data_IF_774166067087
#
_entry.id   IF_774166067087
#
_cell.length_a   1.000
_cell.length_b   1.000
_cell.length_c   1.000
_cell.angle_alpha   90.00
_cell.angle_beta   90.00
_cell.angle_gamma   90.00
#
_symmetry.space_group_name_H-M   'P 1'
#
loop_
_entity.id
_entity.type
_entity.pdbx_description
1 polymer ?
#
# COMPACT_ATOMS: atom_id res chain seq x y z
N UNK A 1 -8.28 -23.18 -0.95
CA UNK A 1 -7.70 -22.79 -2.04
C UNK A 1 -8.12 -21.38 -1.88
N UNK A 2 -6.90 -20.87 -2.09
CA UNK A 2 -6.93 -18.83 -1.80
C UNK A 2 -7.16 -18.69 -3.37
N UNK A 3 -8.15 -17.24 -3.12
CA UNK A 3 -8.67 -16.90 -4.72
C UNK A 3 -7.84 -15.92 -4.34
N UNK A 4 -7.30 -15.36 -5.86
CA UNK A 4 -6.80 -14.43 -6.41
C UNK A 4 -7.79 -13.59 -7.14
N UNK A 5 -7.71 -12.68 -7.05
CA UNK A 5 -8.89 -11.31 -7.69
C UNK A 5 -7.60 -10.70 -8.32
N UNK A 6 -6.60 -10.31 -8.30
CA UNK A 6 -5.83 -9.38 -9.02
C UNK A 6 -4.32 -9.55 -8.96
N UNK A 7 -3.48 -9.37 -9.96
CA UNK A 7 -2.21 -10.30 -10.01
C UNK A 7 -0.72 -9.19 -10.20
N UNK A 8 -1.25 -7.83 -10.53
CA UNK A 8 -0.83 -6.17 -10.69
C UNK A 8 -1.84 -5.20 -11.63
N UNK A 9 -2.08 -4.27 -11.07
CA UNK A 9 -2.84 -2.93 -11.79
C UNK A 9 -2.29 -2.01 -11.22
N UNK A 10 -2.30 -0.92 -12.18
CA UNK A 10 -1.84 0.31 -11.79
C UNK A 10 -3.74 1.01 -12.07
N UNK A 11 -3.49 1.82 -10.47
CA UNK A 11 -4.70 2.10 -9.77
C UNK A 11 -4.28 3.84 -9.71
N UNK A 12 -5.27 4.63 -10.12
CA UNK A 12 -5.19 5.75 -9.86
C UNK A 12 -6.69 6.13 -8.72
N UNK A 13 -6.25 6.97 -8.09
CA UNK A 13 -7.23 7.81 -7.29
C UNK A 13 -8.14 9.16 -7.83
N UNK A 14 -9.38 8.86 -7.82
CA UNK A 14 -10.10 9.73 -8.92
C UNK A 14 -9.94 11.08 -8.27
N UNK A 15 -10.35 11.22 -7.27
CA UNK A 15 -10.10 12.87 -6.49
C UNK A 15 -8.82 13.12 -5.68
N UNK A 16 -8.02 12.43 -5.19
CA UNK A 16 -6.69 12.70 -4.91
C UNK A 16 -5.74 12.97 -5.68
N UNK A 17 -5.58 12.22 -7.40
CA UNK A 17 -5.15 12.44 -8.50
C UNK A 17 -3.45 12.46 -8.01
N UNK A 18 -2.99 10.84 -7.55
CA UNK A 18 -2.40 10.09 -7.52
C UNK A 18 -1.99 8.86 -8.05
N UNK A 19 -1.33 8.28 -8.57
CA UNK A 19 -1.51 6.38 -9.20
C UNK A 19 -0.70 5.65 -8.28
N UNK A 20 -0.80 4.50 -8.13
CA UNK A 20 0.02 3.54 -7.24
C UNK A 20 -0.04 2.02 -8.05
N UNK A 21 0.44 1.27 -7.98
CA UNK A 21 0.51 -0.02 -8.05
C UNK A 21 0.09 -0.95 -7.26
N UNK A 22 -1.34 -1.60 -7.46
CA UNK A 22 -1.55 -2.68 -6.28
C UNK A 22 -0.46 -3.93 -6.91
N UNK A 23 0.42 -4.96 -6.07
CA UNK A 23 0.85 -5.62 -6.77
C UNK A 23 0.18 -7.05 -7.01
N UNK A 24 -0.45 -7.33 -6.14
CA UNK A 24 -1.76 -8.14 -5.49
C UNK A 24 -2.81 -7.74 -4.92
N UNK A 25 -3.85 -8.27 -4.99
CA UNK A 25 -5.14 -8.94 -4.49
C UNK A 25 -5.66 -9.87 -4.10
N UNK A 26 -5.49 -10.56 -3.38
CA UNK A 26 -6.10 -11.98 -2.81
C UNK A 26 -6.78 -12.18 -1.18
N UNK A 27 -7.31 -13.46 -0.78
CA UNK A 27 -7.91 -14.16 0.07
C UNK A 27 -6.30 -14.31 0.93
N UNK A 28 -6.07 -14.38 2.37
CA UNK A 28 -5.32 -14.72 2.62
C UNK A 28 -5.82 -15.12 4.17
N UNK A 29 -6.14 -16.48 4.82
CA UNK A 29 -6.66 -16.54 6.45
C UNK A 29 -8.07 -16.09 6.33
N UNK A 30 -8.76 -16.54 5.35
CA UNK A 30 -10.23 -15.73 4.88
C UNK A 30 -10.81 -14.73 5.05
N UNK A 31 -9.77 -13.80 4.47
CA UNK A 31 -10.17 -12.61 4.83
C UNK A 31 -9.43 -12.05 3.39
N UNK A 32 -9.81 -10.52 2.20
CA UNK A 32 -9.54 -9.89 1.02
C UNK A 32 -8.49 -8.92 1.62
N UNK A 33 -7.41 -9.12 1.24
CA UNK A 33 -5.57 -8.55 1.34
C UNK A 33 -5.29 -7.31 -0.02
N UNK A 34 -5.11 -6.57 0.28
CA UNK A 34 -4.16 -5.87 -0.96
C UNK A 34 -2.66 -6.67 -0.27
N UNK A 35 -1.57 -7.17 -0.94
CA UNK A 35 -0.31 -8.05 -0.97
C UNK A 35 0.69 -7.39 -1.44
N UNK A 36 1.56 -6.69 -0.49
CA UNK A 36 3.21 -6.53 -1.27
C UNK A 36 3.86 -7.48 -0.67
N UNK A 37 4.83 -7.49 -1.77
CA UNK A 37 6.10 -8.49 -1.42
C UNK A 37 7.31 -7.58 -1.15
N UNK A 38 8.39 -7.97 -0.53
CA UNK A 38 9.32 -7.20 0.07
C UNK A 38 10.54 -8.34 0.29
N UNK A 39 11.64 -8.15 -0.60
CA UNK A 39 13.39 -8.69 -0.78
C UNK A 39 13.51 -8.57 0.81
N UNK A 40 14.28 -8.93 1.39
CA UNK A 40 14.98 -8.24 2.32
C UNK A 40 16.13 -9.78 2.78
N UNK A 41 17.37 -9.28 3.36
CA UNK A 41 18.02 -9.85 3.63
C UNK A 41 18.31 -10.17 5.40
N UNK A 42 17.56 -9.42 6.01
CA UNK A 42 17.54 -9.59 7.54
C UNK A 42 16.32 -10.65 8.18
N UNK A 43 16.12 -11.28 8.73
CA UNK A 43 15.08 -11.19 9.68
C UNK A 43 14.52 -10.28 10.76
N UNK A 44 14.33 -8.90 10.58
CA UNK A 44 14.01 -7.60 11.17
C UNK A 44 12.82 -8.28 11.56
N UNK A 45 12.57 -7.83 12.88
CA UNK A 45 11.08 -7.81 13.65
C UNK A 45 10.64 -6.67 12.33
N UNK A 46 9.43 -6.69 12.20
CA UNK A 46 9.21 -5.71 10.93
C UNK A 46 8.70 -4.65 12.28
N UNK A 47 9.44 -3.31 12.29
CA UNK A 47 9.13 -2.56 12.89
C UNK A 47 8.09 -1.52 11.74
N UNK A 48 6.88 -1.59 12.35
CA UNK A 48 5.33 -1.31 11.91
C UNK A 48 6.05 0.44 11.63
N UNK A 49 6.86 1.39 11.95
CA UNK A 49 6.65 2.57 12.45
C UNK A 49 7.45 3.49 11.03
N UNK A 50 8.44 3.28 10.61
CA UNK A 50 9.74 3.27 9.33
C UNK A 50 9.26 2.78 8.23
N UNK A 51 8.25 1.78 8.18
CA UNK A 51 9.20 1.08 6.79
C UNK A 51 8.23 1.88 5.66
N UNK A 52 8.99 1.95 4.19
CA UNK A 52 8.46 3.32 3.21
C UNK A 52 7.22 2.17 2.40
N UNK A 53 6.97 0.58 1.93
CA UNK A 53 5.83 -0.46 1.87
C UNK A 53 4.48 0.08 2.37
N UNK A 54 4.68 0.55 4.28
CA UNK A 54 3.73 0.58 4.96
C UNK A 54 2.46 1.98 4.18
N UNK A 55 3.31 2.89 3.45
CA UNK A 55 2.84 4.07 2.89
C UNK A 55 2.43 3.92 1.64
N UNK A 56 3.03 3.37 0.89
CA UNK A 56 2.74 2.42 -0.72
C UNK A 56 1.88 1.12 -0.45
N UNK A 57 1.73 0.61 0.77
CA UNK A 57 0.47 -0.19 1.16
C UNK A 57 -0.79 0.28 1.34
N UNK A 58 -1.02 1.76 1.90
CA UNK A 58 -2.07 2.50 2.29
C UNK A 58 -2.46 3.46 1.35
N UNK A 59 -1.52 4.14 0.54
CA UNK A 59 -1.61 4.28 -0.94
C UNK A 59 -2.21 3.68 -1.67
N UNK A 60 -2.04 2.10 -2.17
CA UNK A 60 -2.64 1.76 -3.44
C UNK A 60 -3.79 1.27 -3.06
N UNK A 61 -4.31 0.77 -1.40
CA UNK A 61 -5.70 0.62 -0.79
C UNK A 61 -6.75 1.51 -0.64
N UNK A 62 -6.01 2.98 -0.51
CA UNK A 62 -6.65 4.12 -0.85
C UNK A 62 -6.91 4.60 -2.25
N UNK A 63 -5.92 3.98 -3.17
CA UNK A 63 -6.73 4.04 -4.58
C UNK A 63 -7.64 3.45 -5.28
N UNK A 64 -7.07 1.66 -4.18
CA UNK A 64 -8.61 0.65 -5.12
C UNK A 64 -9.65 0.63 -4.43
N UNK A 65 -10.02 1.23 -3.01
CA UNK A 65 -11.19 1.56 -2.70
C UNK A 65 -11.92 2.45 -3.09
N UNK A 66 -11.37 3.91 -3.53
CA UNK A 66 -11.61 4.69 -4.34
C UNK A 66 -11.84 4.85 -5.92
N UNK A 67 -11.54 3.68 -6.49
CA UNK A 67 -11.60 3.31 -8.11
C UNK A 67 -13.25 2.74 -8.19
N UNK A 68 -13.92 3.35 -9.12
CA UNK A 68 -15.05 1.92 -9.48
C UNK A 68 -14.80 0.93 -10.27
N UNK A 69 -13.38 0.44 -10.34
CA UNK A 69 -12.92 -0.37 -11.72
C UNK A 69 -13.08 -1.46 -10.14
N UNK A 70 -12.96 -1.44 -9.23
CA UNK A 70 -13.53 -2.91 -8.14
C UNK A 70 -14.39 -3.01 -6.98
N UNK A 71 -15.62 -4.01 -7.25
CA UNK A 71 -16.85 -3.86 -6.72
C UNK A 71 -16.36 -4.48 -5.48
N UNK A 72 -15.20 -4.14 -4.63
CA UNK A 72 -15.13 -4.29 -3.22
C UNK A 72 -14.63 -3.32 -2.19
N UNK A 73 -14.31 -3.86 -1.16
CA UNK A 73 -13.20 -2.77 -0.27
C UNK A 73 -12.87 -3.38 0.43
N UNK A 74 -10.92 -3.14 0.53
CA UNK A 74 -9.89 -3.64 0.73
C UNK A 74 -9.68 -2.89 2.74
N UNK A 75 -10.00 -3.67 3.62
CA UNK A 75 -9.73 -3.54 4.73
C UNK A 75 -8.24 -3.85 5.32
N UNK A 76 -7.46 -4.93 4.64
CA UNK A 76 -6.62 -5.55 5.58
C UNK A 76 -5.01 -5.59 4.58
N UNK A 77 -4.14 -5.35 4.82
CA UNK A 77 -3.41 -5.55 4.33
C UNK A 77 -1.97 -6.44 4.21
N UNK A 78 -1.44 -7.12 3.48
CA UNK A 78 -0.13 -8.11 3.64
C UNK A 78 0.99 -7.64 3.33
N UNK A 79 1.75 -7.77 3.85
CA UNK A 79 3.69 -7.13 3.46
C UNK A 79 4.47 -8.87 3.81
N UNK A 80 4.58 -9.81 2.77
CA UNK A 80 5.21 -9.91 2.89
C UNK A 80 6.97 -10.45 2.46
N UNK A 81 7.61 -10.49 3.60
CA UNK A 81 9.34 -10.51 3.53
C UNK A 81 9.46 -11.95 2.99
N UNK A 82 10.29 -11.53 1.72
CA UNK A 82 10.93 -13.09 1.40
C UNK A 82 12.64 -12.65 1.33
N UNK A 83 13.24 -13.58 1.79
CA UNK A 83 14.75 -13.72 2.41
C UNK A 83 15.56 -14.17 0.74
N UNK A 84 16.24 -13.68 1.12
CA UNK A 84 17.40 -14.00 -0.53
C UNK A 84 18.71 -15.37 -0.28
N UNK A 85 18.26 -15.92 1.21
CA UNK A 85 18.69 -17.11 2.09
C UNK A 85 17.86 -18.41 1.39
N UNK A 86 16.42 -18.23 0.82
CA UNK A 86 15.66 -19.01 0.64
C UNK A 86 14.65 -19.76 1.98
N UNK A 87 15.06 -18.85 3.13
CA UNK A 87 14.40 -19.10 4.56
C UNK A 87 12.61 -18.75 4.29
N UNK A 88 11.83 -19.68 4.58
CA UNK A 88 10.25 -19.18 4.26
C UNK A 88 9.97 -18.34 4.20
N UNK A 89 9.29 -17.67 3.57
CA UNK A 89 8.44 -16.14 4.01
C UNK A 89 7.75 -15.53 4.60
N UNK A 90 7.78 -14.44 5.47
CA UNK A 90 7.23 -14.37 6.32
C UNK A 90 6.09 -13.31 6.20
N UNK A 91 4.55 -13.59 6.47
CA UNK A 91 4.01 -13.19 6.20
C UNK A 91 3.78 -11.91 7.00
N UNK A 92 3.18 -10.54 7.39
CA UNK A 92 3.06 -9.56 8.27
C UNK A 92 1.57 -8.71 8.15
N UNK A 93 0.50 -9.18 8.76
CA UNK A 93 -0.37 -8.72 8.55
C UNK A 93 -0.99 -7.19 8.99
N UNK A 94 -1.03 -6.56 8.13
CA UNK A 94 -1.92 -5.32 8.52
C UNK A 94 -3.00 -4.55 9.11
N UNK A 95 -3.60 -4.83 10.06
CA UNK A 95 -4.95 -4.59 10.59
C UNK A 95 -5.51 -3.27 9.99
N UNK A 96 -6.63 -2.99 10.37
CA UNK A 96 -7.80 -1.81 9.55
C UNK A 96 -7.01 -0.63 10.20
N UNK A 97 -7.20 -0.33 11.92
CA UNK A 97 -6.78 0.52 12.47
C UNK A 97 -5.07 1.25 12.04
N UNK A 98 -4.01 0.08 11.96
CA UNK A 98 -2.68 0.74 11.44
C UNK A 98 -2.66 0.67 10.21
N UNK A 99 -3.58 0.73 9.04
CA UNK A 99 -4.09 1.82 7.92
C UNK A 99 -4.42 2.61 7.88
N UNK A 100 -5.16 3.11 8.76
CA UNK A 100 -6.08 4.21 8.76
C UNK A 100 -5.02 5.68 9.45
N UNK A 101 -3.97 5.13 10.28
CA UNK A 101 -2.83 5.84 11.14
C UNK A 101 -1.58 5.67 10.06
N UNK A 102 -1.45 4.86 8.99
CA UNK A 102 -0.72 5.32 8.22
C UNK A 102 -1.30 6.21 7.11
N UNK A 103 -2.81 5.78 6.53
CA UNK A 103 -3.21 6.65 5.46
C UNK A 103 -3.23 7.87 5.81
N UNK A 104 -3.31 8.31 7.05
CA UNK A 104 -3.32 9.71 7.64
C UNK A 104 -1.89 10.50 7.54
N UNK A 105 -0.76 9.53 7.88
CA UNK A 105 0.36 9.84 7.36
C UNK A 105 0.56 10.54 6.32
N UNK A 106 0.46 9.31 4.93
CA UNK A 106 0.34 9.60 3.70
C UNK A 106 -0.16 10.49 3.15
N UNK A 107 -1.41 10.45 3.56
CA UNK A 107 -2.12 12.27 3.54
C UNK A 107 -1.45 13.45 3.74
N UNK A 108 -1.14 13.38 4.76
CA UNK A 108 -0.03 14.52 4.80
C UNK A 108 0.94 14.74 4.15
N UNK A 109 1.84 13.27 4.19
CA UNK A 109 2.65 13.86 2.68
C UNK A 109 2.79 14.10 1.17
N UNK A 110 1.23 13.31 0.63
CA UNK A 110 0.68 13.98 -0.53
C UNK A 110 -0.06 15.52 -0.37
N UNK A 111 -0.44 15.90 0.75
CA UNK A 111 -0.88 17.80 0.87
C UNK A 111 0.86 18.31 0.54
N UNK A 112 1.78 17.97 1.41
CA UNK A 112 3.11 18.33 1.27
C UNK A 112 3.24 18.54 -0.06
N UNK A 113 3.53 17.71 -0.70
CA UNK A 113 3.71 17.64 -2.53
C UNK A 113 3.01 18.59 -2.99
N UNK A 114 1.34 18.53 -3.09
CA UNK A 114 0.90 19.37 -3.75
C UNK A 114 1.89 21.07 -3.12
N UNK A 115 1.69 21.21 -1.81
CA UNK A 115 1.90 22.78 -1.58
C UNK A 115 3.26 23.04 -1.82
N UNK A 116 4.39 22.30 -2.20
CA UNK A 116 5.42 22.35 -2.29
C UNK A 116 5.49 22.88 -4.15
N UNK A 117 4.58 21.83 -5.03
CA UNK A 117 4.50 22.08 -6.37
C UNK A 117 3.87 23.26 -6.86
N UNK A 118 3.01 23.67 -5.81
CA UNK A 118 2.06 24.67 -5.98
C UNK A 118 3.13 26.27 -6.02
N UNK A 119 4.09 25.98 -4.83
CA UNK A 119 5.64 27.09 -4.27
C UNK A 119 6.28 27.12 -6.05
N UNK A 120 6.45 26.23 -6.25
CA UNK A 120 7.35 25.77 -7.60
C UNK A 120 6.98 26.56 -8.22
N UNK A 121 5.84 26.38 -8.57
CA UNK A 121 5.20 27.03 -10.07
C UNK A 121 5.00 28.64 -9.91
N UNK A 122 4.66 29.34 -8.45
CA UNK A 122 5.08 30.40 -8.41
C UNK A 122 5.98 31.08 -8.45
N UNK A 123 7.74 30.45 -9.01
CA UNK A 123 8.63 30.99 -9.30
C UNK A 123 9.15 31.06 -10.58
N UNK A 124 7.88 30.32 -11.25
CA UNK A 124 8.17 30.92 -12.92
C UNK A 124 7.30 31.59 -13.96
N UNK A 125 6.31 32.11 -12.72
CA UNK A 125 5.81 33.39 -13.73
C UNK A 125 6.47 34.42 -13.05
#
# INVERSE_FOLDING_TARGET
MEKIKILTRSVKHPVLRYRETAPCIAFYRGALHLIFWRKTNVQTIMSPITHPTMLRLVAAIGAVNASDAFPFMINKGLIVDIYSSGEPATPHVVEQNLLELYWIRWLKRLKLFHMNFNKKMKFFE
#
